data_IF_600928191091
#
_entry.id   IF_600928191091
#
_cell.length_a   1.000
_cell.length_b   1.000
_cell.length_c   1.000
_cell.angle_alpha   90.00
_cell.angle_beta   90.00
_cell.angle_gamma   90.00
#
_symmetry.space_group_name_H-M   'P 1'
#
loop_
_entity.id
_entity.type
_entity.pdbx_description
1 polymer ?
#
# COMPACT_ATOMS: atom_id res chain seq x y z
N UNK A 1 6.74 19.92 -1.11
CA UNK A 1 7.11 19.88 -2.82
C UNK A 1 8.51 20.04 -2.92
N UNK A 2 9.72 18.87 -2.74
CA UNK A 2 10.99 19.35 -3.29
C UNK A 2 11.32 19.01 -4.44
N UNK A 3 11.98 19.89 -5.50
CA UNK A 3 12.49 19.29 -6.65
C UNK A 3 13.98 18.65 -6.23
N UNK A 4 14.33 17.43 -6.46
CA UNK A 4 15.67 17.03 -6.46
C UNK A 4 16.13 16.78 -8.05
N UNK A 5 17.22 16.85 -7.95
CA UNK A 5 17.54 16.65 -9.93
C UNK A 5 18.15 14.78 -9.29
N UNK A 6 17.67 14.13 -10.21
CA UNK A 6 18.39 12.97 -10.10
C UNK A 6 19.44 11.79 -10.61
N UNK A 7 20.05 11.49 -9.56
CA UNK A 7 21.15 10.49 -11.05
C UNK A 7 20.97 9.59 -12.28
N UNK A 8 21.88 9.05 -12.95
CA UNK A 8 21.28 8.77 -14.22
C UNK A 8 21.42 7.11 -14.41
N UNK A 9 21.02 6.39 -13.75
CA UNK A 9 20.78 5.27 -14.17
C UNK A 9 19.99 4.74 -12.79
N UNK A 10 18.71 3.66 -13.11
CA UNK A 10 18.74 2.47 -14.62
C UNK A 10 17.44 2.59 -15.21
N UNK A 11 17.44 1.94 -16.54
CA UNK A 11 16.93 2.29 -17.55
C UNK A 11 15.41 2.58 -17.71
N UNK A 12 14.51 2.06 -16.34
CA UNK A 12 13.37 2.22 -16.54
C UNK A 12 12.76 3.88 -16.22
N UNK A 13 13.90 4.49 -15.60
CA UNK A 13 13.93 5.91 -14.76
C UNK A 13 14.25 6.93 -16.18
N UNK A 14 14.22 6.27 -17.52
CA UNK A 14 14.51 7.69 -18.11
C UNK A 14 13.74 8.00 -19.46
N UNK A 15 12.46 7.04 -19.74
CA UNK A 15 11.40 7.65 -19.97
C UNK A 15 10.40 8.82 -19.21
N UNK A 16 11.22 9.00 -17.60
CA UNK A 16 9.58 9.37 -16.54
C UNK A 16 10.60 11.24 -16.87
N UNK A 17 9.39 11.79 -16.98
CA UNK A 17 10.19 13.52 -16.99
C UNK A 17 10.33 13.76 -15.42
N UNK A 18 9.40 13.73 -14.66
CA UNK A 18 9.12 13.92 -13.45
C UNK A 18 8.25 12.71 -12.64
N UNK A 19 9.18 12.68 -11.33
CA UNK A 19 8.34 11.26 -10.05
C UNK A 19 7.46 12.05 -9.22
N UNK A 20 6.75 12.21 -8.63
CA UNK A 20 6.48 12.80 -7.35
C UNK A 20 6.17 11.48 -6.01
N UNK A 21 6.59 11.54 -4.97
CA UNK A 21 7.08 11.05 -3.67
C UNK A 21 5.79 12.11 -2.37
N UNK A 22 5.12 11.12 -1.75
CA UNK A 22 4.32 11.62 -0.88
C UNK A 22 3.74 9.98 0.19
N UNK A 23 3.59 10.14 1.00
CA UNK A 23 2.90 9.40 2.54
C UNK A 23 4.16 9.29 2.80
N UNK A 24 4.82 7.47 2.38
CA UNK A 24 5.64 6.96 3.29
C UNK A 24 7.36 8.06 3.49
N UNK A 25 7.23 8.96 2.26
CA UNK A 25 8.59 9.34 1.91
C UNK A 25 8.79 10.05 3.65
N UNK A 26 8.52 10.78 4.05
CA UNK A 26 8.56 12.07 5.39
C UNK A 26 8.27 10.68 6.55
N UNK A 27 8.39 9.70 6.96
CA UNK A 27 7.95 8.79 7.74
C UNK A 27 7.23 8.91 8.27
N UNK A 28 5.83 9.32 7.58
CA UNK A 28 4.45 9.32 8.70
C UNK A 28 4.57 11.24 8.81
N UNK A 29 5.72 11.80 8.85
CA UNK A 29 5.26 13.44 8.91
C UNK A 29 4.70 14.24 7.41
N UNK A 30 4.24 15.35 7.36
CA UNK A 30 3.67 15.89 5.85
C UNK A 30 5.19 16.14 5.13
N UNK A 31 4.94 15.27 4.42
CA UNK A 31 6.48 15.73 3.27
C UNK A 31 6.09 15.20 1.77
N UNK A 32 6.24 15.80 0.69
CA UNK A 32 6.02 15.53 -0.74
C UNK A 32 7.73 15.93 -1.34
N UNK A 33 8.29 15.01 -2.04
CA UNK A 33 9.11 15.41 -2.88
C UNK A 33 9.04 15.12 -4.27
N UNK A 34 9.34 15.89 -5.29
CA UNK A 34 9.06 15.73 -7.02
C UNK A 34 10.52 15.68 -7.16
N UNK A 35 10.97 14.76 -8.19
CA UNK A 35 12.05 14.57 -8.79
C UNK A 35 11.88 15.25 -10.44
N UNK A 36 13.19 15.78 -10.94
CA UNK A 36 12.54 16.73 -12.20
C UNK A 36 13.70 16.30 -12.82
N UNK A 37 13.85 16.07 -13.98
CA UNK A 37 15.02 15.82 -14.66
C UNK A 37 15.61 17.29 -15.25
N UNK A 38 16.63 17.07 -15.23
CA UNK A 38 17.20 18.70 -15.39
C UNK A 38 16.61 19.40 -16.79
N UNK A 39 16.65 19.40 -17.80
CA UNK A 39 16.54 19.38 -18.85
C UNK A 39 14.51 20.24 -18.85
N UNK A 40 14.16 19.34 -17.94
CA UNK A 40 12.71 20.31 -17.68
C UNK A 40 12.60 21.15 -16.10
N UNK A 41 13.74 20.89 -15.60
CA UNK A 41 13.88 21.99 -14.59
C UNK A 41 13.73 23.23 -15.25
N UNK A 42 13.21 24.49 -15.31
CA UNK A 42 13.18 25.51 -16.24
C UNK A 42 12.57 26.29 -15.24
N UNK A 43 12.41 26.37 -13.67
CA UNK A 43 11.90 27.15 -12.66
C UNK A 43 13.10 28.06 -12.75
N UNK A 44 12.58 29.56 -12.74
CA UNK A 44 13.54 30.22 -12.37
C UNK A 44 13.26 30.93 -10.27
N UNK A 45 14.47 31.36 -10.03
CA UNK A 45 14.41 31.71 -8.21
C UNK A 45 13.02 31.93 -7.46
N UNK A 46 12.06 31.33 -6.73
CA UNK A 46 10.96 31.48 -6.34
C UNK A 46 9.68 31.83 -7.04
N UNK A 47 9.88 30.61 -8.25
CA UNK A 47 8.65 30.24 -8.81
C UNK A 47 8.28 29.13 -8.51
N UNK A 48 8.80 28.44 -7.12
CA UNK A 48 8.47 27.39 -6.34
C UNK A 48 8.54 27.03 -5.02
N UNK A 49 7.99 28.41 -4.25
CA UNK A 49 8.28 28.24 -2.58
C UNK A 49 6.85 27.78 -2.11
N UNK A 50 7.20 27.47 -0.49
CA UNK A 50 6.03 27.56 0.70
C UNK A 50 6.48 27.59 1.49
N UNK A 51 6.11 28.54 2.84
CA UNK A 51 6.58 28.27 3.94
C UNK A 51 7.11 27.28 4.65
N UNK A 52 6.05 25.70 4.69
CA UNK A 52 6.50 24.32 4.93
C UNK A 52 7.19 23.87 4.73
N UNK A 53 7.85 23.75 3.47
CA UNK A 53 8.32 23.31 2.60
C UNK A 53 9.38 22.33 3.16
N UNK A 54 9.43 20.95 3.52
CA UNK A 54 10.13 20.26 4.10
C UNK A 54 11.12 21.01 5.40
N UNK A 55 10.04 21.35 6.08
CA UNK A 55 10.06 21.13 7.65
C UNK A 55 11.60 20.04 7.98
N UNK A 56 12.55 20.38 8.70
CA UNK A 56 13.90 19.51 9.00
C UNK A 56 13.39 18.33 9.67
N UNK A 57 12.51 18.61 10.44
CA UNK A 57 11.92 16.88 11.30
C UNK A 57 11.77 15.63 10.34
N UNK A 58 11.08 16.22 9.39
CA UNK A 58 10.33 15.29 8.20
C UNK A 58 11.96 15.11 7.36
N UNK A 59 12.53 15.65 7.23
CA UNK A 59 14.16 15.06 6.72
C UNK A 59 14.68 14.45 7.70
N UNK A 60 14.64 14.30 8.98
CA UNK A 60 15.33 13.37 9.76
C UNK A 60 14.82 12.16 9.73
N UNK A 61 13.41 12.19 9.63
CA UNK A 61 12.65 11.04 9.62
C UNK A 61 12.61 10.17 8.38
N UNK A 62 13.31 10.46 7.49
CA UNK A 62 12.84 10.32 6.01
C UNK A 62 14.55 9.78 5.72
N UNK A 63 15.88 10.26 6.27
CA UNK A 63 16.72 10.03 6.72
C UNK A 63 16.89 8.68 7.59
N UNK A 64 16.30 8.78 8.48
CA UNK A 64 16.07 7.19 9.42
C UNK A 64 15.46 6.68 8.49
N UNK A 65 14.65 6.26 7.84
CA UNK A 65 13.75 5.32 6.66
C UNK A 65 15.01 4.72 5.96
N UNK A 66 15.52 5.70 5.73
CA UNK A 66 16.84 4.85 4.40
C UNK A 66 17.83 3.87 5.17
N UNK A 67 17.76 3.59 6.25
CA UNK A 67 18.53 2.67 7.15
C UNK A 67 17.72 1.19 6.92
N UNK A 68 16.27 1.20 7.00
CA UNK A 68 15.85 0.34 6.42
C UNK A 68 16.33 -0.44 4.58
N UNK A 69 17.28 0.00 3.93
CA UNK A 69 17.27 -0.27 2.62
C UNK A 69 18.76 -0.26 2.50
N UNK A 70 19.43 -0.39 3.38
CA UNK A 70 21.05 -0.62 3.73
C UNK A 70 21.35 -1.88 2.95
N UNK A 71 20.28 -3.03 3.54
CA UNK A 71 20.49 -4.48 2.99
C UNK A 71 19.18 -4.92 2.23
N UNK A 72 18.95 -5.88 1.35
CA UNK A 72 18.05 -6.83 1.25
C UNK A 72 17.18 -7.17 2.17
N UNK A 73 17.35 -7.07 3.26
CA UNK A 73 16.63 -8.14 4.68
C UNK A 73 15.23 -7.54 4.46
N UNK A 74 14.75 -6.09 4.30
CA UNK A 74 13.28 -5.90 3.97
C UNK A 74 12.89 -6.47 2.85
N UNK A 75 13.94 -6.09 1.43
CA UNK A 75 13.10 -6.78 0.80
C UNK A 75 12.70 -8.05 0.31
N UNK A 76 13.75 -8.78 1.02
CA UNK A 76 13.31 -10.49 0.88
C UNK A 76 12.19 -10.64 1.78
N UNK A 77 12.00 -9.95 3.11
CA UNK A 77 11.11 -10.30 4.16
C UNK A 77 9.65 -9.54 3.28
N UNK A 78 9.30 -8.69 2.48
CA UNK A 78 8.17 -8.31 1.90
C UNK A 78 8.01 -9.01 0.62
N UNK A 79 9.12 -9.84 -0.14
CA UNK A 79 8.69 -10.56 -1.16
C UNK A 79 7.95 -11.85 -0.30
N UNK A 80 8.64 -12.43 0.59
CA UNK A 80 8.24 -13.49 1.24
C UNK A 80 6.47 -13.64 1.79
N UNK A 81 6.79 -12.62 2.24
CA UNK A 81 5.40 -11.85 3.18
C UNK A 81 3.94 -11.45 2.28
N UNK A 82 4.56 -11.22 0.81
CA UNK A 82 3.40 -10.69 -0.14
C UNK A 82 2.97 -12.17 -0.75
N UNK A 83 3.98 -13.06 -1.01
CA UNK A 83 3.54 -14.82 -1.11
C UNK A 83 2.41 -15.30 -0.44
N UNK A 84 2.55 -15.10 0.99
CA UNK A 84 1.71 -15.93 2.02
C UNK A 84 0.10 -15.15 1.99
N UNK A 85 0.29 -13.55 1.67
CA UNK A 85 -0.72 -12.43 1.65
C UNK A 85 -1.63 -13.24 0.22
N UNK A 86 -0.87 -13.53 -0.64
CA UNK A 86 -1.24 -13.82 -2.07
C UNK A 86 -2.14 -14.50 -1.54
N UNK A 87 -1.61 -16.00 -1.34
CA UNK A 87 -1.45 -17.38 -1.67
C UNK A 87 -3.05 -17.45 -0.47
N UNK A 88 -2.96 -16.83 0.64
CA UNK A 88 -4.17 -17.12 1.71
C UNK A 88 -5.75 -16.38 0.98
N UNK A 89 -4.96 -14.96 0.22
CA UNK A 89 -6.59 -14.53 -0.59
C UNK A 89 -6.95 -15.63 -2.23
N UNK A 90 -6.09 -15.98 -2.05
CA UNK A 90 -6.55 -17.07 -3.42
C UNK A 90 -7.28 -18.24 -2.59
N UNK A 91 -7.02 -19.02 -1.71
CA UNK A 91 -7.38 -19.94 -1.32
C UNK A 91 -8.78 -19.71 -0.64
N UNK A 92 -9.23 -17.95 -0.22
CA UNK A 92 -10.45 -17.42 0.01
C UNK A 92 -11.43 -17.50 -0.95
N UNK A 93 -10.65 -16.71 -2.37
CA UNK A 93 -11.32 -16.85 -3.52
C UNK A 93 -11.72 -18.02 -4.00
N UNK A 94 -10.69 -19.03 -3.93
CA UNK A 94 -10.96 -20.40 -4.67
C UNK A 94 -12.26 -21.33 -3.49
N UNK A 95 -12.26 -21.15 -2.04
CA UNK A 95 -12.98 -21.44 -1.66
C UNK A 95 -15.04 -21.02 -1.63
N UNK A 96 -14.86 -19.75 -2.14
CA UNK A 96 -15.89 -19.14 -2.43
C UNK A 96 -16.00 -18.94 -3.41
N UNK A 97 -16.11 -19.80 -4.79
CA UNK A 97 -16.18 -19.46 -6.05
C UNK A 97 -17.48 -18.81 -6.86
N UNK A 98 -18.14 -19.35 -6.57
CA UNK A 98 -19.61 -18.19 -6.93
C UNK A 98 -19.53 -17.10 -6.46
N UNK A 99 -18.63 -16.33 -5.97
CA UNK A 99 -18.76 -14.68 -5.25
C UNK A 99 -17.55 -14.24 -6.78
N UNK A 100 -17.02 -15.07 -7.61
CA UNK A 100 -16.13 -14.45 -8.58
C UNK A 100 -15.15 -13.66 -7.91
N UNK A 101 -14.71 -13.92 -7.14
CA UNK A 101 -13.36 -12.95 -6.41
C UNK A 101 -11.87 -12.90 -7.08
N UNK A 102 -11.41 -11.84 -7.37
CA UNK A 102 -10.38 -11.68 -8.20
C UNK A 102 -9.16 -11.52 -6.85
N UNK A 103 -7.86 -11.59 -6.67
CA UNK A 103 -6.67 -11.51 -6.46
C UNK A 103 -5.90 -10.38 -7.50
N UNK A 104 -5.84 -9.12 -6.90
CA UNK A 104 -5.30 -8.26 -7.42
C UNK A 104 -3.91 -7.65 -6.49
N UNK A 105 -2.82 -7.17 -7.15
CA UNK A 105 -2.01 -6.36 -6.40
C UNK A 105 -0.24 -6.50 -6.81
N UNK A 106 0.57 -6.11 -5.95
CA UNK A 106 1.91 -6.34 -5.79
C UNK A 106 2.56 -5.83 -4.37
N UNK A 107 3.38 -6.62 -4.01
CA UNK A 107 3.97 -6.96 -2.94
C UNK A 107 3.01 -6.76 -1.84
N UNK A 108 3.20 -6.06 -0.96
CA UNK A 108 2.27 -5.67 0.25
C UNK A 108 0.77 -4.79 -0.14
N UNK A 109 0.82 -4.43 -0.94
CA UNK A 109 -0.41 -4.05 -1.59
C UNK A 109 -1.08 -4.69 -2.74
N UNK A 110 -1.92 -5.40 -1.75
CA UNK A 110 -2.57 -6.64 -2.36
C UNK A 110 -4.33 -5.92 -2.12
N UNK A 111 -5.30 -6.65 -2.71
CA UNK A 111 -6.27 -6.51 -2.51
C UNK A 111 -7.46 -7.25 -3.09
N UNK A 112 -8.49 -8.07 -2.34
CA UNK A 112 -9.70 -9.34 -3.30
C UNK A 112 -10.94 -7.94 -3.50
N UNK A 113 -10.60 -8.39 -4.65
CA UNK A 113 -11.86 -7.65 -5.69
C UNK A 113 -13.31 -8.87 -5.79
N UNK A 114 -14.07 -8.09 -5.00
CA UNK A 114 -15.26 -9.14 -4.72
C UNK A 114 -16.44 -8.12 -5.56
N UNK A 115 -17.02 -8.89 -6.66
CA UNK A 115 -17.89 -7.91 -7.68
C UNK A 115 -19.35 -7.66 -6.93
N UNK A 116 -19.65 -8.87 -5.52
CA UNK A 116 -20.94 -8.56 -5.40
C UNK A 116 -21.24 -7.20 -4.83
N UNK A 117 -22.24 -6.21 -4.94
CA UNK A 117 -22.55 -4.76 -4.34
C UNK A 117 -22.54 -4.58 -3.10
N UNK A 118 -21.78 -4.21 -1.98
CA UNK A 118 -21.65 -4.23 -0.40
C UNK A 118 -20.98 -5.18 -0.09
N UNK A 119 -20.48 -6.38 -0.83
CA UNK A 119 -20.32 -7.28 0.23
C UNK A 119 -18.73 -7.12 0.89
N UNK A 120 -17.79 -6.70 -0.11
CA UNK A 120 -16.53 -5.70 0.45
C UNK A 120 -16.60 -4.80 1.58
N UNK A 121 -17.55 -4.18 1.70
CA UNK A 121 -18.33 -3.51 3.21
C UNK A 121 -18.41 -4.19 4.28
N UNK A 122 -19.51 -5.56 4.21
CA UNK A 122 -19.80 -5.84 4.98
C UNK A 122 -18.81 -7.12 5.30
N UNK A 123 -17.91 -7.15 4.81
CA UNK A 123 -16.38 -8.01 5.14
C UNK A 123 -15.60 -7.02 5.98
N UNK A 124 -15.81 -6.20 5.51
CA UNK A 124 -14.43 -4.65 6.64
C UNK A 124 -15.61 -4.74 7.24
N UNK A 125 -16.76 -4.39 7.93
CA UNK A 125 -17.42 -4.44 9.41
C UNK A 125 -17.67 -5.46 10.06
N UNK A 126 -17.53 -6.69 9.46
CA UNK A 126 -17.01 -8.23 10.78
C UNK A 126 -15.79 -8.06 10.87
N UNK A 127 -14.93 -7.58 10.19
CA UNK A 127 -13.63 -7.85 10.12
C UNK A 127 -13.09 -6.52 11.61
N UNK A 128 -13.76 -5.28 11.59
CA UNK A 128 -13.70 -4.36 12.26
C UNK A 128 -14.33 -4.92 13.61
N UNK A 129 -15.24 -5.62 14.27
CA UNK A 129 -16.24 -6.44 15.02
C UNK A 129 -14.77 -7.23 15.54
N UNK A 130 -14.03 -8.04 14.65
CA UNK A 130 -13.24 -9.13 15.14
C UNK A 130 -11.80 -8.43 15.92
N UNK A 131 -11.36 -6.94 16.00
CA UNK A 131 -10.33 -6.30 16.35
C UNK A 131 -9.58 -5.99 14.72
N UNK A 132 -10.15 -5.90 13.81
CA UNK A 132 -8.59 -5.70 12.30
C UNK A 132 -9.21 -4.36 11.34
N UNK A 133 -9.37 -3.54 11.54
CA UNK A 133 -9.32 -2.52 10.53
C UNK A 133 -8.71 -2.45 9.04
N UNK A 134 -9.51 -2.90 8.23
CA UNK A 134 -9.69 -3.40 6.88
C UNK A 134 -10.20 -2.34 6.22
N UNK A 135 -9.79 -1.33 5.22
CA UNK A 135 -10.61 -0.59 4.16
C UNK A 135 -11.09 -1.03 2.92
N UNK A 136 -12.20 -0.40 2.57
CA UNK A 136 -12.16 -0.96 0.62
C UNK A 136 -11.38 0.06 0.12
N UNK A 137 -11.31 -0.02 -1.51
CA UNK A 137 -11.25 0.47 -2.35
C UNK A 137 -11.87 0.17 -3.33
N UNK A 138 -12.08 1.14 -4.70
CA UNK A 138 -12.38 0.81 -6.31
C UNK A 138 -13.31 1.78 -6.36
N UNK A 139 -13.99 2.32 -7.68
CA UNK A 139 -14.99 3.14 -8.05
C UNK A 139 -16.65 2.86 -7.19
N UNK A 140 -16.56 1.00 -7.06
CA UNK A 140 -17.92 0.87 -5.54
C UNK A 140 -17.48 0.32 -4.72
N UNK A 141 -16.74 0.95 -4.09
CA UNK A 141 -15.74 -0.19 -2.93
C UNK A 141 -16.07 -1.32 -3.21
N UNK A 142 -15.54 -2.25 -3.92
CA UNK A 142 -15.93 -3.67 -4.53
C UNK A 142 -14.02 -4.28 -4.20
N UNK A 143 -13.61 -3.83 -3.50
CA UNK A 143 -12.20 -3.62 -3.09
C UNK A 143 -11.43 -4.18 -1.52
N UNK A 144 -11.70 -5.36 -1.07
CA UNK A 144 -10.86 -5.49 0.10
C UNK A 144 -9.66 -4.92 0.25
N UNK A 145 -8.87 -3.76 0.83
CA UNK A 145 -7.61 -3.45 0.34
C UNK A 145 -6.84 -3.89 1.42
N UNK A 146 -5.60 -4.80 1.50
CA UNK A 146 -4.44 -5.03 2.50
C UNK A 146 -3.56 -4.20 1.86
N UNK A 147 -3.13 -2.98 2.92
CA UNK A 147 -2.11 -2.62 2.99
C UNK A 147 -1.33 -2.18 4.54
N UNK A 148 -1.08 -3.65 4.58
CA UNK A 148 -0.08 -3.70 6.28
C UNK A 148 1.40 -3.11 5.85
N UNK A 149 1.73 -2.71 7.18
CA UNK A 149 3.23 -2.22 7.44
C UNK A 149 4.06 -3.36 6.82
N UNK A 150 5.20 -2.67 5.34
CA UNK A 150 6.11 -3.65 5.53
C UNK A 150 7.07 -3.78 6.47
N UNK A 151 7.08 -3.91 8.09
CA UNK A 151 7.74 -4.31 9.20
C UNK A 151 6.88 -5.37 9.93
N UNK A 152 5.67 -5.41 9.41
CA UNK A 152 4.29 -6.38 10.22
C UNK A 152 5.40 -7.33 10.53
N UNK A 153 4.82 -8.15 11.92
CA UNK A 153 5.18 -9.17 12.40
C UNK A 153 4.84 -10.63 11.60
N UNK A 154 5.24 -11.25 11.24
CA UNK A 154 4.68 -12.58 10.64
C UNK A 154 3.64 -13.24 11.22
N UNK A 155 3.63 -13.39 12.67
CA UNK A 155 2.60 -13.99 13.29
C UNK A 155 1.15 -13.30 13.24
N UNK A 156 1.33 -11.58 13.49
CA UNK A 156 0.45 -10.69 13.51
C UNK A 156 -0.23 -10.42 11.90
N UNK A 157 0.60 -10.72 10.96
CA UNK A 157 0.36 -10.72 9.28
C UNK A 157 -0.52 -12.31 9.29
N UNK A 158 0.12 -13.43 9.50
CA UNK A 158 -1.59 -14.37 9.71
C UNK A 158 -2.45 -13.94 10.61
N UNK A 159 -2.42 -13.46 11.75
CA UNK A 159 -3.45 -13.60 12.59
C UNK A 159 -4.64 -12.15 11.97
N UNK A 160 -4.11 -11.60 11.22
CA UNK A 160 -4.65 -10.35 10.16
C UNK A 160 -5.60 -11.17 9.22
N UNK A 161 -4.61 -11.75 8.78
CA UNK A 161 -5.13 -12.78 7.67
C UNK A 161 -6.32 -14.34 8.25
N UNK A 162 -6.31 -14.52 9.05
CA UNK A 162 -7.37 -15.42 9.75
C UNK A 162 -8.52 -14.69 10.09
N UNK A 163 -8.69 -13.40 10.66
CA UNK A 163 -9.42 -12.66 10.25
C UNK A 163 -10.40 -11.98 9.71
N UNK A 164 -9.93 -12.11 8.42
CA UNK A 164 -10.23 -11.65 6.88
C UNK A 164 -11.22 -12.60 6.64
N UNK A 165 -10.36 -13.93 6.59
CA UNK A 165 -11.12 -15.19 6.14
C UNK A 165 -11.93 -15.71 6.88
N UNK A 166 -12.20 -15.51 8.59
CA UNK A 166 -13.69 -15.60 9.04
C UNK A 166 -14.58 -14.32 9.02
N UNK A 167 -14.36 -13.44 8.65
CA UNK A 167 -14.79 -11.95 7.90
C UNK A 167 -15.52 -12.17 6.70
N UNK A 168 -14.86 -13.22 5.77
CA UNK A 168 -15.69 -13.50 4.79
C UNK A 168 -16.46 -14.46 4.60
N UNK A 169 -16.13 -15.44 5.76
CA UNK A 169 -17.22 -16.77 6.03
C UNK A 169 -18.01 -16.52 6.37
N UNK A 170 -18.12 -15.54 7.56
CA UNK A 170 -19.73 -14.95 8.59
C UNK A 170 -20.33 -14.17 7.83
N UNK A 171 -19.81 -13.29 6.49
CA UNK A 171 -20.48 -12.19 5.61
C UNK A 171 -20.97 -13.36 4.25
N UNK A 172 -20.65 -14.53 4.24
CA UNK A 172 -21.33 -15.34 3.01
C UNK A 172 -22.43 -16.17 3.92
N UNK A 173 -22.01 -16.87 5.29
CA UNK A 173 -23.23 -17.43 5.48
C UNK A 173 -24.51 -16.64 6.12
N UNK A 174 -24.53 -15.42 6.40
CA UNK A 174 -25.50 -14.58 6.51
C UNK A 174 -26.17 -13.58 5.53
N UNK A 175 -25.90 -13.94 4.35
CA UNK A 175 -27.12 -14.32 3.18
C UNK A 175 -27.82 -15.43 2.72
N UNK A 176 -27.40 -16.38 3.34
CA UNK A 176 -28.14 -17.93 3.23
C UNK A 176 -29.63 -17.63 4.00
N UNK A 177 -29.64 -16.61 5.04
CA UNK A 177 -30.96 -16.20 5.82
C UNK A 177 -31.85 -15.10 5.32
#
# INVERSE_FOLDING_TARGET
>A
MYALTADRSPQSLKRQRMLCFTVSIGGGLPMSLVLIKPEHDQWKPGEHTGTFRGNNLAFVASISLLNYWKDDGLKDAVIRKSQVVRDRLQNIAKQYKEMNMEVRGKGLIQGLKIPEEGFSRKVSRNAFKQGLIIETAGPYNEVLKLLPPLTIEDELLLEGLDIIEKSVKQSFESQED
#
